data_IF_291289060391
#
_entry.id   IF_291289060391
#
_cell.length_a   1.000
_cell.length_b   1.000
_cell.length_c   1.000
_cell.angle_alpha   90.00
_cell.angle_beta   90.00
_cell.angle_gamma   90.00
#
_symmetry.space_group_name_H-M   'P 1'
#
loop_
_entity.id
_entity.type
_entity.pdbx_description
1 polymer ?
#
# COMPACT_ATOMS: atom_id res chain seq x y z
N UNK A 1 6.39 -6.91 -0.93
CA UNK A 1 5.08 -5.80 -1.03
C UNK A 1 4.40 -6.09 0.51
N UNK A 2 4.50 -5.27 1.37
CA UNK A 2 3.76 -5.61 2.44
C UNK A 2 1.90 -5.97 2.52
N UNK A 3 1.24 -5.85 1.34
CA UNK A 3 -0.41 -5.71 1.05
C UNK A 3 -0.46 -6.88 0.44
N UNK A 4 0.35 -7.63 -0.89
CA UNK A 4 0.18 -8.21 -1.50
C UNK A 4 -0.67 -8.49 -2.93
N UNK A 5 -0.40 -6.69 -2.22
CA UNK A 5 -1.22 -5.76 -3.98
C UNK A 5 -0.38 -4.67 -4.50
N UNK A 6 -0.15 -4.69 -5.73
CA UNK A 6 -0.08 -3.22 -6.39
C UNK A 6 -0.45 -1.88 -5.81
N UNK A 7 -0.05 -0.88 -5.54
CA UNK A 7 -0.38 0.48 -5.25
C UNK A 7 -1.36 0.88 -6.28
N UNK A 8 -1.17 0.85 -7.06
CA UNK A 8 -2.27 0.94 -8.55
C UNK A 8 -3.55 0.12 -8.46
N UNK A 9 -3.53 -0.99 -7.68
CA UNK A 9 -4.79 -2.32 -7.57
C UNK A 9 -4.94 -2.09 -6.48
N UNK A 10 -5.14 -0.99 -5.19
CA UNK A 10 -5.45 -0.54 -4.08
C UNK A 10 -6.22 1.15 -4.21
N UNK A 11 -5.54 1.75 -5.54
CA UNK A 11 -6.22 3.00 -5.67
C UNK A 11 -7.26 3.19 -6.42
N UNK A 12 -6.41 2.16 -7.71
CA UNK A 12 -7.65 2.40 -9.06
C UNK A 12 -8.65 0.94 -8.88
N UNK A 13 -8.31 0.07 -8.36
CA UNK A 13 -9.50 -0.88 -8.14
C UNK A 13 -9.37 -1.94 -9.20
N UNK A 14 -8.02 -1.56 -10.79
CA UNK A 14 -7.86 -2.30 -11.46
C UNK A 14 -6.37 -2.20 -11.99
N UNK A 15 -6.22 -3.17 -13.13
CA UNK A 15 -4.43 -2.83 -13.79
C UNK A 15 -4.41 -1.52 -14.53
N UNK A 16 -3.87 -0.54 -14.46
CA UNK A 16 -3.58 0.52 -15.21
C UNK A 16 -3.52 -0.59 -16.78
N UNK A 17 -4.29 -0.01 -17.24
CA UNK A 17 -3.87 -0.24 -19.12
C UNK A 17 -2.64 -0.20 -19.52
N UNK A 18 -1.57 -0.57 -19.66
CA UNK A 18 -0.51 -0.52 -20.85
C UNK A 18 -1.02 -0.01 -21.83
N UNK A 19 0.38 1.24 -22.44
CA UNK A 19 0.12 1.65 -23.89
C UNK A 19 -0.42 0.35 -24.88
N UNK A 20 0.21 -1.08 -24.21
CA UNK A 20 0.11 -2.43 -25.36
C UNK A 20 -1.25 -2.87 -24.75
N UNK A 21 -1.55 -2.91 -23.75
CA UNK A 21 -3.30 -3.19 -23.67
C UNK A 21 -4.13 -2.11 -24.33
N UNK A 22 -4.23 -0.42 -24.40
CA UNK A 22 -4.43 0.41 -25.09
C UNK A 22 -4.50 -0.31 -26.83
N UNK A 23 -3.18 -0.70 -27.57
CA UNK A 23 -2.82 -0.70 -28.36
C UNK A 23 -3.93 -1.87 -28.94
N UNK A 24 -3.53 -3.20 -28.14
CA UNK A 24 -4.48 -4.09 -28.56
C UNK A 24 -5.52 -4.25 -28.24
N UNK A 25 -6.70 -3.44 -27.38
CA UNK A 25 -8.19 -3.19 -27.67
C UNK A 25 -8.35 -2.63 -28.99
N UNK A 26 -7.46 -1.61 -29.42
CA UNK A 26 -7.71 -0.71 -30.87
C UNK A 26 -7.45 -1.91 -32.23
N UNK A 27 -6.69 -2.41 -32.20
CA UNK A 27 -6.76 -4.02 -33.22
C UNK A 27 -7.84 -4.36 -32.96
N UNK A 28 -7.95 -5.07 -31.98
CA UNK A 28 -8.97 -6.23 -31.68
C UNK A 28 -10.35 -5.22 -31.65
N UNK A 29 -10.79 -4.07 -31.79
CA UNK A 29 -11.74 -3.58 -31.61
C UNK A 29 -13.05 -4.12 -30.44
N UNK A 30 -12.24 -4.01 -29.42
CA UNK A 30 -12.98 -4.67 -28.30
C UNK A 30 -13.71 -3.55 -27.97
N UNK A 31 -15.52 -3.79 -28.25
CA UNK A 31 -15.60 -2.71 -26.90
C UNK A 31 -15.17 -2.22 -25.92
N UNK A 32 -15.52 -0.77 -25.37
CA UNK A 32 -14.88 -0.04 -24.47
C UNK A 32 -16.08 -1.44 -22.88
N UNK A 33 -15.02 -1.48 -22.44
CA UNK A 33 -15.68 -2.56 -21.26
C UNK A 33 -17.05 -1.77 -20.27
N UNK A 34 -16.84 -0.72 -19.94
CA UNK A 34 -17.83 0.17 -19.37
C UNK A 34 -18.83 1.26 -20.43
N UNK A 35 -19.71 1.00 -20.16
CA UNK A 35 -20.77 1.96 -21.17
C UNK A 35 -20.88 3.36 -20.84
N UNK A 36 -20.33 3.60 -19.27
CA UNK A 36 -20.44 5.11 -19.26
C UNK A 36 -19.31 5.31 -18.17
N UNK A 37 -18.95 5.75 -17.80
CA UNK A 37 -18.15 6.69 -16.52
C UNK A 37 -18.33 6.42 -15.26
N UNK A 38 -19.51 6.56 -14.94
CA UNK A 38 -20.31 6.23 -13.79
C UNK A 38 -20.47 4.95 -13.67
N UNK A 39 -20.56 3.88 -14.40
CA UNK A 39 -20.73 2.34 -13.76
C UNK A 39 -18.99 2.01 -13.73
N UNK A 40 -18.27 2.79 -14.36
CA UNK A 40 -16.77 2.39 -14.17
C UNK A 40 -16.36 2.61 -12.99
N UNK A 41 -16.79 3.83 -12.23
CA UNK A 41 -16.24 4.32 -10.79
C UNK A 41 -16.73 3.54 -9.42
N UNK A 42 -18.20 3.15 -10.07
CA UNK A 42 -18.69 2.16 -8.99
C UNK A 42 -18.17 0.65 -9.25
N UNK A 43 -17.62 0.14 -10.48
CA UNK A 43 -17.57 -1.16 -10.12
C UNK A 43 -16.04 -1.15 -9.91
N UNK A 44 -15.06 0.06 -10.16
CA UNK A 44 -13.65 0.08 -9.18
C UNK A 44 -13.63 0.43 -7.86
N UNK A 45 -15.13 1.21 -7.25
CA UNK A 45 -15.07 0.78 -5.58
C UNK A 45 -15.23 -0.15 -5.24
N UNK A 46 -16.50 -1.04 -5.87
CA UNK A 46 -17.12 -2.23 -5.23
C UNK A 46 -15.62 -3.40 -4.94
N UNK A 47 -14.95 -3.30 -5.95
CA UNK A 47 -13.35 -4.59 -6.56
C UNK A 47 -12.90 -3.70 -5.09
N UNK A 48 -12.40 -1.87 -4.62
CA UNK A 48 -11.48 -2.13 -3.84
C UNK A 48 -12.70 -2.26 -2.16
N UNK A 49 -13.22 -2.25 -2.12
CA UNK A 49 -14.01 -2.55 -0.79
C UNK A 49 -14.01 -4.07 -0.84
N UNK A 50 -13.86 -4.47 -1.74
CA UNK A 50 -14.19 -6.32 -1.53
C UNK A 50 -12.64 -7.12 -1.03
N UNK A 51 -11.61 -6.42 -1.55
CA UNK A 51 -10.16 -6.44 -1.43
C UNK A 51 -9.84 -6.06 -0.02
N UNK A 52 -10.26 -4.64 0.45
CA UNK A 52 -9.70 -3.95 1.01
C UNK A 52 -9.54 -4.78 2.81
N UNK A 53 -10.56 -5.42 2.96
CA UNK A 53 -10.38 -7.07 4.33
C UNK A 53 -8.84 -7.40 4.25
N UNK A 54 -8.84 -8.07 3.64
CA UNK A 54 -7.99 -9.11 2.73
C UNK A 54 -6.20 -8.07 3.04
N UNK A 55 -6.24 -6.89 2.06
CA UNK A 55 -5.22 -5.83 2.09
C UNK A 55 -4.62 -5.33 3.60
N UNK A 56 -5.59 -4.88 4.58
CA UNK A 56 -5.47 -5.07 5.96
C UNK A 56 -4.95 -5.71 6.98
N UNK A 57 -5.88 -7.18 6.62
CA UNK A 57 -4.79 -8.85 7.31
C UNK A 57 -3.02 -8.98 6.99
N UNK A 58 -3.25 -8.81 5.61
CA UNK A 58 -1.85 -8.62 5.34
C UNK A 58 -0.79 -7.43 5.61
N UNK A 59 -1.44 -6.51 5.42
CA UNK A 59 -0.35 -5.43 6.26
C UNK A 59 -0.27 -5.53 7.67
N UNK A 60 -1.37 -5.68 8.48
CA UNK A 60 -0.74 -6.00 10.27
C UNK A 60 0.01 -7.49 10.32
N UNK A 61 0.12 -8.10 9.45
CA UNK A 61 0.93 -9.24 9.59
C UNK A 61 2.16 -9.20 9.30
N UNK A 62 2.52 -8.04 8.52
CA UNK A 62 3.13 -7.70 7.54
C UNK A 62 4.20 -7.19 8.39
N UNK A 63 3.44 -6.24 9.41
CA UNK A 63 3.90 -4.74 10.51
C UNK A 63 4.62 -6.00 11.40
N UNK A 64 3.93 -6.65 12.10
CA UNK A 64 4.06 -7.56 12.96
C UNK A 64 5.47 -7.82 12.88
N UNK A 65 5.52 -8.83 11.78
CA UNK A 65 6.89 -9.31 11.34
C UNK A 65 7.83 -8.42 11.49
N UNK A 66 8.03 -7.34 10.76
CA UNK A 66 8.45 -6.70 10.98
C UNK A 66 8.97 -5.99 12.05
N UNK A 67 7.77 -5.33 12.67
CA UNK A 67 8.36 -5.38 14.24
C UNK A 67 9.13 -6.01 14.62
N UNK A 68 8.93 -7.36 14.77
CA UNK A 68 9.80 -8.47 15.68
C UNK A 68 11.07 -8.92 15.13
N UNK A 69 11.50 -8.36 13.78
CA UNK A 69 12.23 -8.87 13.11
C UNK A 69 13.11 -7.31 13.66
N UNK A 70 12.96 -6.39 13.11
CA UNK A 70 13.58 -4.98 13.32
C UNK A 70 13.97 -4.47 15.01
N UNK A 71 12.99 -5.22 15.57
CA UNK A 71 13.26 -4.89 17.58
C UNK A 71 14.32 -5.93 18.34
N UNK A 72 14.19 -7.02 17.07
CA UNK A 72 15.19 -7.72 17.80
C UNK A 72 16.68 -7.81 18.74
N UNK A 73 17.07 -6.36 18.15
CA UNK A 73 18.17 -5.65 18.91
C UNK A 73 17.99 -5.25 19.97
N UNK A 74 16.49 -4.29 19.55
CA UNK A 74 16.38 -3.30 20.68
C UNK A 74 15.98 -3.50 21.92
N UNK A 75 16.90 -3.19 23.13
CA UNK A 75 17.18 -3.20 24.48
C UNK A 75 15.80 -2.42 25.08
N UNK A 76 14.97 -2.66 25.85
CA UNK A 76 14.63 -1.42 26.75
C UNK A 76 15.01 -0.80 27.42
N UNK A 77 14.96 -0.01 27.44
CA UNK A 77 15.53 1.63 27.98
C UNK A 77 14.64 1.93 29.61
N UNK A 78 15.04 2.46 30.80
CA UNK A 78 14.48 2.83 31.46
C UNK A 78 15.29 3.84 31.93
N UNK A 79 14.80 5.21 32.39
CA UNK A 79 16.10 6.51 32.48
C UNK A 79 15.11 6.84 33.88
N UNK A 80 16.23 7.23 34.86
CA UNK A 80 15.57 7.60 36.29
C UNK A 80 16.09 9.26 36.38
N UNK A 81 15.47 9.56 37.29
CA UNK A 81 15.73 11.25 37.55
C UNK A 81 17.45 11.35 38.43
N UNK A 82 18.14 11.79 37.69
CA UNK A 82 19.61 12.75 37.74
C UNK A 82 20.83 11.43 36.63
N UNK A 83 20.00 10.69 35.98
CA UNK A 83 20.72 9.83 34.80
C UNK A 83 21.39 10.60 33.42
N UNK A 84 22.37 10.75 33.29
CA UNK A 84 23.27 11.32 32.07
C UNK A 84 22.74 10.53 30.79
N UNK A 85 21.86 11.15 29.89
CA UNK A 85 21.49 10.34 28.85
C UNK A 85 22.07 11.34 27.43
N UNK A 86 22.34 11.04 26.61
CA UNK A 86 22.59 11.92 25.01
C UNK A 86 21.27 11.72 24.28
N UNK A 87 20.82 12.78 23.93
CA UNK A 87 19.70 12.66 23.40
C UNK A 87 20.21 13.09 21.78
N UNK A 88 19.96 12.60 20.59
CA UNK A 88 19.96 12.60 19.23
C UNK A 88 19.19 13.87 18.88
N UNK A 89 19.69 15.10 19.00
CA UNK A 89 19.06 16.28 18.47
C UNK A 89 19.45 16.64 16.30
N UNK A 90 18.01 16.70 16.44
CA UNK A 90 18.21 16.64 14.84
C UNK A 90 18.49 17.98 14.13
N UNK A 91 19.47 18.24 13.54
CA UNK A 91 20.49 19.20 13.09
C UNK A 91 19.58 19.19 11.63
N UNK A 92 19.02 20.63 11.65
CA UNK A 92 18.58 21.29 10.03
C UNK A 92 19.66 21.52 9.10
N UNK A 93 21.03 21.67 9.06
CA UNK A 93 21.83 21.49 8.69
C UNK A 93 21.50 20.45 8.06
N UNK A 94 21.51 20.65 5.92
CA UNK A 94 21.26 19.83 5.15
C UNK A 94 22.86 19.94 4.65
#
# INVERSE_FOLDING_TARGET
ASTGFTPFKLLLGQHPHSFLDVAKEAWEQQPAAHRSVVEHVRQMREKIDRVMPLVREHLVNAQQAQQHHYNRAAQPREFQPGDRVMVLVPNTAC
#
